data_IF_925943161213
#
_entry.id   IF_925943161213
#
_cell.length_a   1.000
_cell.length_b   1.000
_cell.length_c   1.000
_cell.angle_alpha   90.00
_cell.angle_beta   90.00
_cell.angle_gamma   90.00
#
_symmetry.space_group_name_H-M   'P 1'
#
loop_
_entity.id
_entity.type
_entity.pdbx_description
1 polymer ?
#
# COMPACT_ATOMS: atom_id res chain seq x y z
N UNK A 1 0.98 -1.77 11.17
CA UNK A 1 -0.95 -0.99 11.18
C UNK A 1 -1.52 -1.85 11.36
N UNK A 2 -1.68 -3.04 10.56
CA UNK A 2 -2.70 -4.13 10.58
C UNK A 2 -3.18 -4.78 12.00
N UNK A 3 -1.85 -5.24 12.09
CA UNK A 3 -1.49 -5.87 13.64
C UNK A 3 -2.10 -5.15 14.88
N UNK A 4 -1.67 -3.98 14.35
CA UNK A 4 -2.29 -2.74 15.78
C UNK A 4 -3.75 -2.86 16.04
N UNK A 5 -4.69 -2.52 14.39
CA UNK A 5 -5.81 -2.47 14.82
C UNK A 5 -6.68 -3.92 14.62
N UNK A 6 -5.99 -5.02 14.83
CA UNK A 6 -6.48 -6.07 15.57
C UNK A 6 -6.14 -5.86 16.54
N UNK A 7 -5.54 -5.80 17.79
CA UNK A 7 -4.87 -6.05 18.63
C UNK A 7 -5.96 -4.57 19.62
N UNK A 8 -6.28 -3.51 18.89
CA UNK A 8 -6.99 -2.45 19.55
C UNK A 8 -8.71 -3.30 19.63
N UNK A 9 -8.86 -4.12 18.89
CA UNK A 9 -10.36 -5.03 18.93
C UNK A 9 -10.18 -6.11 19.78
N UNK A 10 -9.18 -6.53 20.13
CA UNK A 10 -9.29 -7.62 21.00
C UNK A 10 -9.32 -8.94 19.65
N UNK A 11 -9.15 -8.93 18.39
CA UNK A 11 -9.17 -9.72 17.25
C UNK A 11 -7.54 -10.49 17.54
N UNK A 12 -7.71 -12.03 16.96
CA UNK A 12 -6.42 -12.33 17.05
C UNK A 12 -6.87 -12.86 14.85
N UNK A 13 -5.12 -12.96 14.85
CA UNK A 13 -5.51 -13.28 13.17
C UNK A 13 -3.74 -14.65 13.63
N UNK A 14 -4.44 -15.60 12.27
CA UNK A 14 -3.04 -16.56 12.48
C UNK A 14 -2.05 -16.34 11.78
N UNK A 15 -1.07 -16.48 11.90
CA UNK A 15 -0.05 -15.80 10.77
C UNK A 15 0.43 -17.37 10.16
N UNK A 16 0.22 -17.26 9.11
CA UNK A 16 1.08 -18.72 8.34
C UNK A 16 2.04 -18.43 7.85
N UNK A 17 2.38 -17.76 7.31
CA UNK A 17 4.17 -17.19 6.76
C UNK A 17 4.31 -15.19 6.95
N UNK A 18 5.44 -15.18 6.82
CA UNK A 18 5.79 -13.79 6.97
C UNK A 18 6.83 -13.81 5.59
N UNK A 19 6.81 -12.53 4.78
CA UNK A 19 7.48 -12.91 3.55
C UNK A 19 8.18 -11.34 3.21
N UNK A 20 9.46 -10.76 2.65
CA UNK A 20 9.81 -9.93 2.84
C UNK A 20 9.67 -8.51 1.44
N UNK A 21 8.37 -8.98 1.14
CA UNK A 21 7.71 -8.10 0.02
C UNK A 21 6.02 -8.64 -0.46
N UNK A 22 5.40 -7.26 -0.37
CA UNK A 22 4.09 -7.68 -0.72
C UNK A 22 4.18 -8.74 -2.22
N UNK A 23 4.85 -8.20 -3.27
CA UNK A 23 4.51 -8.77 -4.38
C UNK A 23 5.34 -10.61 -4.00
N UNK A 24 6.19 -10.94 -3.30
CA UNK A 24 6.55 -12.07 -2.91
C UNK A 24 4.78 -12.79 -2.44
N UNK A 25 4.44 -11.84 -1.17
CA UNK A 25 3.25 -12.33 -0.75
C UNK A 25 1.71 -12.40 -1.32
N UNK A 26 1.79 -11.46 -2.80
CA UNK A 26 0.86 -11.79 -3.81
C UNK A 26 0.70 -13.38 -4.34
N UNK A 27 2.25 -13.22 -4.61
CA UNK A 27 2.06 -15.12 -5.85
C UNK A 27 1.69 -16.03 -4.59
N UNK A 28 2.16 -15.77 -3.40
CA UNK A 28 2.22 -16.89 -2.44
C UNK A 28 0.31 -16.71 -2.44
N UNK A 29 -0.78 -15.78 -2.61
CA UNK A 29 -1.74 -15.62 -2.09
C UNK A 29 -2.92 -16.91 -2.96
N UNK A 30 -2.03 -16.75 -4.60
CA UNK A 30 -2.43 -16.53 -5.64
C UNK A 30 -1.95 -18.09 -6.16
N UNK A 31 -1.10 -18.64 -5.26
CA UNK A 31 -0.89 -20.69 -4.64
C UNK A 31 -1.34 -20.82 -3.75
N UNK A 32 -2.13 -20.29 -2.97
CA UNK A 32 -2.89 -20.81 -1.62
C UNK A 32 -4.19 -20.69 -1.35
N UNK A 33 -4.54 -21.09 -0.03
CA UNK A 33 -6.14 -20.68 0.80
C UNK A 33 -5.63 -19.56 1.42
N UNK A 34 -4.22 -18.71 1.66
CA UNK A 34 -3.95 -17.80 2.42
C UNK A 34 -4.29 -16.52 1.90
N UNK A 35 -4.79 -15.42 2.99
CA UNK A 35 -5.49 -14.18 2.45
C UNK A 35 -4.13 -13.03 3.00
N UNK A 36 -3.78 -11.98 2.64
CA UNK A 36 -3.26 -10.64 2.77
C UNK A 36 -3.77 -9.62 2.28
N UNK A 37 -3.74 -8.89 3.36
CA UNK A 37 -3.91 -7.19 3.40
C UNK A 37 -2.78 -6.31 2.96
N UNK A 38 -3.08 -5.79 1.93
CA UNK A 38 -2.27 -4.99 0.82
C UNK A 38 -3.00 -3.59 0.96
N UNK A 39 -1.70 -2.34 0.50
CA UNK A 39 -3.00 -1.13 0.20
C UNK A 39 -2.87 -1.32 -0.85
N UNK A 40 -4.41 -0.72 -1.43
CA UNK A 40 -4.93 -0.82 -2.93
C UNK A 40 -4.35 0.17 -4.13
N UNK A 41 -3.35 1.00 -3.79
CA UNK A 41 -2.95 1.58 -4.83
C UNK A 41 -1.42 0.21 -5.52
N UNK A 42 -1.01 -0.93 -4.45
CA UNK A 42 -0.19 -1.82 -5.03
C UNK A 42 -1.10 -3.13 -5.81
N UNK A 43 -2.03 -3.21 -5.81
CA UNK A 43 -2.94 -4.45 -5.88
C UNK A 43 -3.48 -4.57 -7.37
N UNK A 44 -4.34 -3.35 -8.02
CA UNK A 44 -4.80 -3.44 -8.97
C UNK A 44 -4.40 -3.95 -10.30
N UNK A 45 -2.97 -3.68 -10.60
CA UNK A 45 -2.55 -4.18 -11.87
C UNK A 45 -2.36 -5.85 -11.66
N UNK A 46 -1.75 -5.73 -10.19
CA UNK A 46 -0.90 -7.16 -9.79
C UNK A 46 -2.35 -8.27 -9.67
N UNK A 47 -2.72 -8.57 -9.17
CA UNK A 47 -3.99 -9.08 -8.57
C UNK A 47 -4.93 -9.24 -10.02
N UNK A 48 -5.41 -8.63 -10.86
CA UNK A 48 -5.82 -8.87 -12.31
C UNK A 48 -4.66 -10.07 -12.88
N UNK A 49 -3.31 -9.80 -12.76
CA UNK A 49 -2.64 -10.64 -13.80
C UNK A 49 -2.45 -12.14 -13.01
N UNK A 50 -2.67 -11.88 -11.95
CA UNK A 50 -2.83 -13.18 -10.43
C UNK A 50 -3.39 -13.78 -10.50
N UNK A 51 -4.84 -13.34 -11.00
CA UNK A 51 -6.65 -14.12 -10.83
C UNK A 51 -6.71 -13.29 -9.14
N UNK A 52 -6.98 -12.68 -8.96
CA UNK A 52 -7.06 -12.49 -7.73
C UNK A 52 -7.94 -11.27 -7.32
N UNK A 53 -8.80 -11.84 -6.44
CA UNK A 53 -9.75 -11.36 -5.85
C UNK A 53 -9.71 -10.14 -4.49
N UNK A 54 -9.54 -8.81 -4.96
CA UNK A 54 -9.43 -8.09 -4.16
C UNK A 54 -10.95 -7.35 -3.62
N UNK A 55 -10.90 -7.63 -2.28
CA UNK A 55 -11.80 -7.20 -0.86
C UNK A 55 -11.92 -6.24 -0.08
N UNK A 56 -12.48 -4.91 0.40
CA UNK A 56 -12.51 -4.16 1.28
C UNK A 56 -11.50 -5.01 2.34
N UNK A 57 -10.52 -4.31 2.99
CA UNK A 57 -11.03 -4.96 4.34
C UNK A 57 -11.96 -4.93 5.59
N UNK A 58 -12.19 -6.04 6.33
CA UNK A 58 -13.01 -6.10 7.13
C UNK A 58 -13.44 -5.23 8.46
N UNK A 59 -12.18 -4.35 8.51
CA UNK A 59 -12.27 -3.47 9.56
C UNK A 59 -11.54 -2.18 9.15
N UNK A 60 -12.13 -1.06 9.53
CA UNK A 60 -10.89 0.68 9.52
C UNK A 60 -10.22 -0.10 9.44
N UNK A 61 -9.16 0.70 8.25
CA UNK A 61 -7.36 0.69 8.72
C UNK A 61 -7.44 2.21 8.31
N UNK A 62 -6.14 2.79 8.92
CA UNK A 62 -5.90 4.00 8.27
C UNK A 62 -5.31 3.96 6.87
N UNK A 63 -5.66 5.42 6.24
CA UNK A 63 -4.77 5.32 4.87
C UNK A 63 -3.30 5.61 4.90
N UNK A 64 -2.47 4.85 4.46
CA UNK A 64 -1.17 5.12 4.20
C UNK A 64 -1.02 6.36 2.93
N UNK A 65 -0.49 7.38 3.43
CA UNK A 65 -0.50 8.26 2.28
C UNK A 65 1.23 7.98 1.70
N UNK A 66 1.26 8.05 0.67
CA UNK A 66 2.60 8.16 -0.29
C UNK A 66 3.25 9.92 -0.58
N UNK A 67 4.57 9.92 -0.11
CA UNK A 67 5.34 11.21 -0.17
C UNK A 67 6.28 11.24 -0.63
N UNK A 68 6.61 12.43 -1.57
CA UNK A 68 8.20 11.94 -2.14
C UNK A 68 8.94 13.33 -0.83
N UNK A 69 9.78 12.60 -0.39
CA UNK A 69 10.81 13.23 0.92
C UNK A 69 12.23 13.66 0.21
N UNK A 70 12.73 14.71 0.99
CA UNK A 70 13.70 15.34 0.32
C UNK A 70 14.29 16.46 1.83
N UNK A 71 15.88 16.42 1.79
CA UNK A 71 16.31 16.96 2.57
C UNK A 71 16.18 18.33 2.78
N UNK A 72 16.22 19.10 3.52
CA UNK A 72 15.65 21.20 3.17
C UNK A 72 17.03 21.68 2.37
N UNK A 73 18.35 20.93 2.51
CA UNK A 73 19.09 21.03 2.15
C UNK A 73 19.23 21.02 0.23
N UNK A 74 18.56 20.29 -0.31
CA UNK A 74 17.97 20.09 -1.77
C UNK A 74 16.87 20.79 -2.22
N UNK A 75 16.18 21.65 -0.82
CA UNK A 75 14.57 22.24 -1.50
C UNK A 75 15.29 23.20 -2.43
N UNK A 76 16.17 24.00 -2.55
CA UNK A 76 16.36 24.89 -3.75
C UNK A 76 17.32 24.64 -4.67
N UNK A 77 17.43 23.27 -4.91
CA UNK A 77 18.10 22.57 -6.34
C UNK A 77 17.41 22.92 -7.29
N UNK A 78 17.75 23.36 -8.29
CA UNK A 78 16.98 22.91 -9.68
C UNK A 78 16.82 21.50 -10.15
N UNK A 79 18.01 21.00 -10.18
CA UNK A 79 18.08 19.17 -11.09
C UNK A 79 17.29 18.56 -10.46
N UNK A 80 17.43 18.66 -8.36
CA UNK A 80 16.19 18.15 -7.58
C UNK A 80 15.06 18.45 -7.95
N UNK A 81 14.57 19.98 -8.09
CA UNK A 81 13.48 20.38 -8.22
C UNK A 81 12.85 20.00 -9.44
N UNK A 82 13.80 19.89 -10.91
CA UNK A 82 12.85 19.05 -12.02
C UNK A 82 12.96 17.72 -11.36
N UNK A 83 13.07 17.41 -11.23
CA UNK A 83 13.48 16.07 -10.54
C UNK A 83 11.96 15.55 -9.92
N UNK A 84 11.89 16.26 -9.25
CA UNK A 84 10.68 15.98 -8.00
C UNK A 84 9.51 16.09 -8.86
N UNK A 85 9.81 16.96 -9.79
CA UNK A 85 8.20 17.64 -10.83
C UNK A 85 7.88 16.27 -11.65
N UNK A 86 9.45 16.25 -12.48
CA UNK A 86 8.99 14.65 -13.05
C UNK A 86 8.20 13.65 -12.78
N UNK A 87 8.44 13.26 -11.55
CA UNK A 87 8.01 12.08 -10.55
C UNK A 87 6.78 12.63 -10.50
N UNK A 88 6.56 14.18 -9.80
CA UNK A 88 4.84 13.96 -9.25
C UNK A 88 4.50 13.84 -10.59
N UNK A 89 4.65 14.13 -11.66
CA UNK A 89 4.04 14.49 -12.90
C UNK A 89 3.47 12.91 -13.32
N UNK A 90 4.36 11.97 -13.26
CA UNK A 90 3.78 10.99 -13.87
C UNK A 90 3.57 9.94 -12.57
N UNK A 91 3.34 9.89 -11.30
CA UNK A 91 2.87 9.24 -10.16
C UNK A 91 1.14 8.90 -10.78
N UNK A 92 0.36 7.78 -10.68
CA UNK A 92 -0.66 7.80 -11.00
C UNK A 92 -1.34 8.18 -9.77
N UNK A 93 -2.32 9.29 -10.26
CA UNK A 93 -3.50 9.86 -9.28
C UNK A 93 -4.01 8.90 -7.97
N UNK A 94 -4.15 7.37 -7.80
CA UNK A 94 -4.16 6.67 -7.47
C UNK A 94 -3.33 6.40 -5.63
N UNK A 95 -1.97 7.07 -6.00
CA UNK A 95 -1.32 6.64 -5.16
C UNK A 95 -1.64 8.66 -4.10
N UNK A 96 -2.00 9.20 -5.35
CA UNK A 96 -2.34 10.84 -4.69
C UNK A 96 -3.87 11.05 -4.00
N UNK A 97 -4.57 9.64 -3.80
CA UNK A 97 -6.18 9.73 -3.41
C UNK A 97 -6.04 10.24 -1.87
N UNK A 98 -6.49 10.73 -1.11
CA UNK A 98 -6.47 11.39 0.30
C UNK A 98 -7.66 9.67 0.73
N UNK A 99 -7.33 9.88 1.94
CA UNK A 99 -8.21 8.12 2.60
C UNK A 99 -9.38 8.96 2.24
N UNK A 100 -10.50 7.51 1.73
CA UNK A 100 -11.82 7.87 1.46
C UNK A 100 -12.35 8.11 2.83
N UNK A 101 -12.96 9.11 3.31
CA UNK A 101 -13.61 9.04 4.77
C UNK A 101 -14.43 8.07 5.11
N UNK A 102 -14.44 7.64 6.25
CA UNK A 102 -15.42 6.56 6.47
C UNK A 102 -17.00 7.32 7.09
N UNK A 103 -17.93 6.92 5.95
CA UNK A 103 -18.88 7.00 6.45
C UNK A 103 -19.47 5.67 7.38
#
# INVERSE_FOLDING_TARGET
MVAEALRRRKLARRVALEVPSFLAGLHVVAASDLLMNVPVPLVNDVAAALDLVVRPAPLPLPSVPFALLWHDRFQHDEAHRWARDVVAAAVDPRFSRPPVAAR
#
